data_IF_889567448829
#
_entry.id   IF_889567448829
#
_cell.length_a   1.000
_cell.length_b   1.000
_cell.length_c   1.000
_cell.angle_alpha   90.00
_cell.angle_beta   90.00
_cell.angle_gamma   90.00
#
_symmetry.space_group_name_H-M   'P 1'
#
loop_
_entity.id
_entity.type
_entity.pdbx_description
1 polymer ?
#
# COMPACT_ATOMS: atom_id res chain seq x y z
N UNK A 1 -13.16 -25.62 15.78
CA UNK A 1 -14.37 -24.57 15.42
C UNK A 1 -13.62 -23.38 14.42
N UNK A 2 -13.54 -23.30 13.01
CA UNK A 2 -12.69 -22.47 12.06
C UNK A 2 -13.78 -21.06 12.09
N UNK A 3 -13.58 -20.26 12.86
CA UNK A 3 -13.99 -19.10 12.06
C UNK A 3 -13.89 -18.47 10.82
N UNK A 4 -14.95 -18.44 9.81
CA UNK A 4 -14.75 -18.25 8.34
C UNK A 4 -14.69 -16.60 8.63
N UNK A 5 -13.77 -16.40 8.45
CA UNK A 5 -13.35 -14.70 8.45
C UNK A 5 -13.73 -14.28 6.90
N UNK A 6 -15.04 -14.69 6.50
CA UNK A 6 -15.82 -14.25 5.12
C UNK A 6 -16.73 -13.44 5.75
N UNK A 7 -16.10 -11.77 5.62
CA UNK A 7 -16.86 -10.09 5.83
C UNK A 7 -15.20 -9.39 5.23
N UNK A 8 -15.55 -9.14 3.68
CA UNK A 8 -14.92 -8.33 3.12
C UNK A 8 -15.48 -7.03 3.44
N UNK A 9 -14.38 -6.40 4.60
CA UNK A 9 -14.81 -5.07 5.20
C UNK A 9 -14.49 -3.88 4.10
N UNK A 10 -15.42 -3.01 4.17
CA UNK A 10 -15.55 -2.20 3.17
C UNK A 10 -14.98 -0.99 3.83
N UNK A 11 -14.38 -1.00 4.73
CA UNK A 11 -13.07 -0.27 5.26
C UNK A 11 -11.79 -0.45 5.52
N UNK A 12 -11.35 -1.81 4.87
CA UNK A 12 -10.04 -2.55 4.63
C UNK A 12 -9.35 -1.32 3.59
N UNK A 13 -10.15 -0.63 2.55
CA UNK A 13 -9.48 0.28 1.39
C UNK A 13 -9.22 1.32 2.14
N UNK A 14 -10.08 2.22 2.50
CA UNK A 14 -10.04 3.10 3.68
C UNK A 14 -8.76 3.45 4.43
N UNK A 15 -8.58 2.20 5.25
CA UNK A 15 -7.36 1.71 5.96
C UNK A 15 -6.41 1.67 5.60
N UNK A 16 -5.94 1.18 4.41
CA UNK A 16 -4.30 0.75 3.93
C UNK A 16 -4.01 2.31 3.12
N UNK A 17 -5.15 3.07 2.32
CA UNK A 17 -5.12 4.35 1.86
C UNK A 17 -4.71 5.61 2.78
N UNK A 18 -5.46 5.40 4.06
CA UNK A 18 -4.78 6.78 5.58
C UNK A 18 -3.25 6.11 5.70
N UNK A 19 -2.67 4.80 5.41
CA UNK A 19 -1.65 3.71 5.86
C UNK A 19 -0.85 4.76 4.87
N UNK A 20 -0.83 4.78 3.75
CA UNK A 20 -0.21 4.89 2.55
C UNK A 20 -0.03 6.47 2.61
N UNK A 21 -1.00 7.52 2.54
CA UNK A 21 -1.04 9.10 2.82
C UNK A 21 -0.37 9.20 3.95
N UNK A 22 0.02 8.74 5.08
CA UNK A 22 1.47 8.91 5.70
C UNK A 22 3.15 8.79 5.33
N UNK A 23 3.37 7.96 4.09
CA UNK A 23 4.36 7.81 3.63
C UNK A 23 5.12 9.40 3.56
N UNK A 24 6.27 9.45 3.49
CA UNK A 24 7.05 10.70 3.02
C UNK A 24 7.09 10.36 1.67
N UNK A 25 7.49 12.11 0.96
CA UNK A 25 7.42 11.76 -0.66
C UNK A 25 8.04 13.35 -0.68
N UNK A 26 8.97 13.45 -1.99
CA UNK A 26 9.82 14.31 -2.49
C UNK A 26 8.64 15.55 -2.10
N UNK A 27 9.50 16.62 -1.58
CA UNK A 27 8.40 17.88 -1.15
C UNK A 27 7.05 17.93 -0.88
N UNK A 28 6.87 16.96 0.03
CA UNK A 28 5.20 16.55 0.48
C UNK A 28 4.62 16.59 -1.01
N UNK A 29 4.52 16.16 -2.20
CA UNK A 29 3.73 16.55 -3.60
C UNK A 29 2.87 15.24 -3.39
N UNK A 30 2.93 13.96 -2.39
CA UNK A 30 2.54 12.71 -2.37
C UNK A 30 1.64 12.13 -4.02
N UNK A 31 2.78 12.16 -4.60
CA UNK A 31 2.36 11.79 -6.00
C UNK A 31 1.51 10.39 -6.15
N UNK A 32 0.68 9.94 -5.75
CA UNK A 32 -0.13 8.51 -5.68
C UNK A 32 -1.60 8.92 -6.01
N UNK A 33 -2.40 7.87 -6.74
CA UNK A 33 -3.77 7.93 -6.59
C UNK A 33 -3.81 6.24 -6.60
N UNK A 34 -5.22 6.06 -6.16
CA UNK A 34 -5.59 5.20 -5.47
C UNK A 34 -6.73 4.58 -6.06
N UNK A 35 -7.34 3.00 -6.68
CA UNK A 35 -8.17 2.92 -6.50
C UNK A 35 -8.60 1.19 -6.25
N UNK A 36 -9.19 1.22 -5.20
CA UNK A 36 -9.47 0.23 -4.55
C UNK A 36 -11.09 -0.90 -4.68
N UNK A 37 -11.08 -1.47 -4.47
CA UNK A 37 -11.84 -2.73 -5.07
C UNK A 37 -11.95 -4.01 -4.36
N UNK A 38 -12.65 -3.77 -3.32
CA UNK A 38 -13.22 -4.58 -2.04
C UNK A 38 -11.92 -5.39 -1.78
N UNK A 39 -11.07 -6.28 -2.02
CA UNK A 39 -9.81 -7.01 -1.22
C UNK A 39 -8.08 -6.27 -2.32
N UNK A 40 -8.30 -5.84 -3.17
CA UNK A 40 -7.60 -5.54 -3.60
C UNK A 40 -7.32 -3.62 -4.08
N UNK A 41 -6.21 -2.89 -3.90
CA UNK A 41 -5.55 -1.77 -3.92
C UNK A 41 -4.45 -1.58 -4.95
N UNK A 42 -5.27 -1.04 -6.39
CA UNK A 42 -4.09 0.05 -7.25
C UNK A 42 -3.53 0.72 -6.88
N UNK A 43 -2.37 1.06 -7.00
CA UNK A 43 -1.56 2.27 -6.87
C UNK A 43 -1.18 2.81 -8.18
N UNK A 44 -1.66 4.11 -8.43
CA UNK A 44 -0.83 4.68 -9.68
C UNK A 44 0.02 6.00 -9.60
N UNK A 45 1.11 6.28 -10.16
CA UNK A 45 1.80 7.86 -9.84
C UNK A 45 0.83 8.82 -10.55
N UNK A 46 0.50 9.79 -10.05
CA UNK A 46 0.34 11.12 -10.28
C UNK A 46 0.89 11.74 -11.01
N UNK A 47 0.81 11.97 -12.15
CA UNK A 47 2.19 12.44 -13.23
C UNK A 47 1.66 14.14 -13.43
N UNK A 48 0.49 14.61 -12.64
CA UNK A 48 0.17 16.10 -12.47
C UNK A 48 0.95 16.57 -11.16
N UNK A 49 1.68 15.58 -10.20
CA UNK A 49 2.81 16.43 -9.42
C UNK A 49 4.09 16.29 -9.65
N UNK A 50 4.62 15.94 -11.11
CA UNK A 50 5.87 15.86 -10.83
C UNK A 50 6.31 16.90 -11.13
N UNK A 51 7.98 17.02 -10.93
CA UNK A 51 8.71 18.05 -10.45
C UNK A 51 9.83 18.52 -11.89
N UNK A 52 9.31 18.84 -12.18
CA UNK A 52 10.41 18.71 -14.15
C UNK A 52 11.86 19.42 -13.98
N UNK A 53 11.59 20.44 -12.58
CA UNK A 53 13.28 20.81 -12.85
C UNK A 53 13.90 20.25 -11.53
N UNK A 54 13.20 19.41 -10.12
CA UNK A 54 14.52 19.27 -9.54
C UNK A 54 14.10 16.77 -9.78
N UNK A 55 12.95 17.18 -10.07
CA UNK A 55 13.40 14.93 -10.41
C UNK A 55 12.46 14.97 -11.90
N UNK A 56 13.27 15.45 -12.67
CA UNK A 56 13.51 15.46 -14.62
C UNK A 56 12.72 14.11 -14.90
N UNK A 57 13.59 13.01 -14.08
CA UNK A 57 13.29 11.87 -14.63
C UNK A 57 11.97 10.74 -14.16
N UNK A 58 11.29 11.74 -13.04
CA UNK A 58 10.28 11.13 -12.20
C UNK A 58 10.92 9.73 -11.22
N UNK A 59 12.03 9.81 -10.73
CA UNK A 59 12.54 9.01 -10.05
C UNK A 59 12.33 9.05 -8.34
N UNK A 60 12.35 10.40 -8.07
CA UNK A 60 12.40 10.39 -6.87
C UNK A 60 10.51 10.53 -6.45
N UNK A 61 8.99 10.70 -7.82
CA UNK A 61 8.43 10.23 -7.79
C UNK A 61 7.79 8.76 -7.53
N UNK A 62 8.47 8.42 -7.99
CA UNK A 62 8.29 6.64 -8.04
C UNK A 62 8.74 6.38 -6.39
N UNK A 63 9.97 6.22 -6.12
CA UNK A 63 10.64 6.25 -4.91
C UNK A 63 9.42 6.26 -3.69
N UNK A 64 8.97 7.86 -4.29
CA UNK A 64 7.82 8.50 -3.05
C UNK A 64 6.70 7.68 -2.84
N UNK A 65 6.12 7.17 -4.38
CA UNK A 65 5.12 5.73 -4.48
C UNK A 65 5.37 4.39 -3.89
N UNK A 66 6.76 4.11 -4.15
CA UNK A 66 7.08 3.12 -3.08
C UNK A 66 7.02 3.03 -1.74
N UNK A 67 7.42 4.47 -1.26
CA UNK A 67 7.24 4.48 0.39
C UNK A 67 5.90 4.16 0.41
N UNK A 68 4.38 4.69 0.10
CA UNK A 68 3.56 4.48 0.02
C UNK A 68 2.65 3.23 0.01
N UNK A 69 3.48 2.41 -1.38
CA UNK A 69 3.40 0.91 -1.17
C UNK A 69 3.46 0.23 0.03
N UNK A 70 4.81 0.67 0.64
CA UNK A 70 5.55 -0.05 1.92
C UNK A 70 4.37 0.09 3.17
N UNK A 71 3.84 0.97 3.44
CA UNK A 71 2.82 1.42 4.10
C UNK A 71 1.81 0.89 3.83
N UNK A 72 1.17 0.48 2.56
CA UNK A 72 -0.16 -0.51 2.18
C UNK A 72 0.56 -1.64 2.74
N UNK A 73 1.42 -2.01 2.45
CA UNK A 73 2.02 -3.58 2.60
C UNK A 73 2.18 -3.96 4.45
N UNK A 74 2.38 -2.91 5.22
CA UNK A 74 2.36 -3.01 6.67
C UNK A 74 1.33 -3.00 6.83
N UNK A 75 0.13 -2.24 6.39
CA UNK A 75 -1.47 -2.17 7.21
C UNK A 75 -1.97 -2.67 6.68
N UNK A 76 -1.76 -3.77 5.54
CA UNK A 76 -2.29 -5.25 5.14
C UNK A 76 -1.98 -6.30 5.82
N UNK A 77 -0.24 -6.21 6.64
CA UNK A 77 -0.14 -7.53 7.68
C UNK A 77 -0.65 -7.28 9.04
N UNK A 78 -0.84 -5.70 9.35
CA UNK A 78 -1.85 -5.47 10.68
C UNK A 78 -3.12 -6.12 10.44
N UNK A 79 -3.57 -5.67 9.60
CA UNK A 79 -4.92 -6.53 9.36
C UNK A 79 -5.00 -8.17 9.28
N UNK A 80 -3.44 -8.87 9.72
CA UNK A 80 -3.66 -10.14 9.77
C UNK A 80 -3.49 -11.21 7.90
N UNK A 81 -3.49 -10.10 6.93
CA UNK A 81 -2.68 -10.29 5.65
C UNK A 81 -2.15 -10.64 5.14
N UNK A 82 -1.15 -11.47 4.65
CA UNK A 82 -0.20 -11.40 4.01
C UNK A 82 -0.51 -10.93 2.72
N UNK A 83 0.79 -10.14 1.98
CA UNK A 83 0.07 -8.65 0.69
C UNK A 83 0.83 -9.40 -0.29
N UNK A 84 0.05 -9.17 -1.38
CA UNK A 84 0.48 -9.88 -2.38
C UNK A 84 0.65 -8.92 -3.38
N UNK A 85 2.00 -8.62 -3.98
CA UNK A 85 2.40 -7.37 -4.66
C UNK A 85 2.73 -7.87 -6.36
N UNK A 86 2.04 -7.08 -7.33
CA UNK A 86 1.78 -7.43 -8.40
C UNK A 86 2.65 -5.86 -8.91
N UNK A 87 4.09 -5.90 -8.73
CA UNK A 87 4.69 -4.20 -9.86
C UNK A 87 4.27 -4.69 -11.20
N UNK A 88 3.77 -2.94 -11.63
CA UNK A 88 3.75 -2.69 -13.25
C UNK A 88 2.84 -4.02 -13.95
N UNK A 89 1.62 -4.50 -12.92
CA UNK A 89 0.76 -5.17 -13.37
C UNK A 89 0.12 -5.24 -14.93
N UNK A 90 -0.01 -3.81 -15.38
CA UNK A 90 -0.20 -3.19 -16.92
C UNK A 90 0.73 -2.85 -17.35
N UNK A 91 1.54 -3.23 -18.63
CA UNK A 91 2.49 -3.70 -19.12
C UNK A 91 2.46 -2.24 -20.26
N UNK A 92 1.02 -1.76 -20.45
CA UNK A 92 1.35 -0.94 -21.18
C UNK A 92 0.17 0.94 -20.28
N UNK A 93 0.43 0.94 -19.30
CA UNK A 93 0.22 1.77 -18.80
C UNK A 93 1.36 2.08 -17.47
N UNK A 94 2.35 2.65 -17.81
CA UNK A 94 3.41 2.72 -16.95
C UNK A 94 3.29 3.56 -15.97
N UNK A 95 2.03 4.11 -15.23
CA UNK A 95 1.57 4.89 -13.84
C UNK A 95 1.22 3.81 -13.18
N UNK A 96 0.92 3.16 -13.66
CA UNK A 96 0.02 1.60 -12.77
C UNK A 96 1.39 1.03 -11.92
N UNK A 97 1.74 1.58 -11.17
CA UNK A 97 2.98 1.26 -10.09
C UNK A 97 2.57 -0.27 -9.92
N UNK A 98 1.73 -0.47 -9.18
CA UNK A 98 1.67 -1.74 -8.29
C UNK A 98 -0.18 -2.03 -7.95
N UNK A 99 -0.09 -3.15 -8.09
CA UNK A 99 -1.69 -3.55 -7.87
C UNK A 99 -1.08 -4.47 -5.98
N UNK A 100 -1.71 -4.39 -5.32
CA UNK A 100 -1.59 -5.83 -4.03
C UNK A 100 -3.04 -5.83 -3.67
N UNK A 101 -3.17 -7.32 -4.03
CA UNK A 101 -3.95 -7.93 -3.18
C UNK A 101 -4.17 -8.73 -2.28
N UNK A 102 -4.91 -8.84 -1.58
CA UNK A 102 -5.45 -9.43 0.13
C UNK A 102 -5.03 -11.16 -0.12
N UNK A 103 -3.96 -11.70 0.34
CA UNK A 103 -3.26 -12.95 0.58
C UNK A 103 -3.66 -13.96 1.51
N UNK A 104 -3.73 -15.33 2.20
CA UNK A 104 -4.20 -15.91 3.08
C UNK A 104 -4.01 -15.03 4.11
N UNK A 105 -4.76 -15.46 5.26
CA UNK A 105 -4.57 -15.17 6.68
C UNK A 105 -3.33 -15.18 7.14
N UNK A 106 -2.61 -14.64 7.52
CA UNK A 106 -1.51 -14.74 8.59
C UNK A 106 -2.04 -13.79 10.03
N UNK A 107 -1.75 -14.33 10.72
CA UNK A 107 -1.96 -13.91 12.13
C UNK A 107 -1.19 -12.64 12.42
N UNK A 108 -1.32 -11.25 13.08
CA UNK A 108 -0.11 -10.19 13.09
C UNK A 108 0.57 -11.05 13.56
N UNK A 109 2.10 -11.06 13.45
CA UNK A 109 3.14 -10.94 14.44
C UNK A 109 2.85 -9.95 15.91
N UNK A 110 2.79 -10.94 16.58
CA UNK A 110 2.86 -10.83 18.10
C UNK A 110 3.59 -9.79 18.78
N UNK A 111 3.19 -8.52 19.07
CA UNK A 111 4.46 -8.04 19.70
C UNK A 111 5.65 -8.72 20.47
N UNK A 112 6.70 -8.88 20.20
CA UNK A 112 8.09 -9.71 20.92
C UNK A 112 8.32 -8.88 21.89
N UNK A 113 7.66 -7.65 22.29
CA UNK A 113 7.36 -7.18 23.61
C UNK A 113 6.41 -7.47 25.00
N UNK A 114 5.91 -8.42 24.34
CA UNK A 114 4.31 -8.64 24.76
C UNK A 114 4.83 -9.58 26.33
N UNK A 115 5.65 -9.97 26.51
CA UNK A 115 5.93 -11.03 27.38
C UNK A 115 7.11 -9.65 28.79
N UNK A 116 6.29 -9.11 29.30
CA UNK A 116 7.08 -8.59 30.38
C UNK A 116 6.20 -9.34 31.48
N UNK A 117 7.22 -10.67 31.89
CA UNK A 117 6.82 -11.46 32.87
C UNK A 117 6.54 -10.34 34.31
N UNK A 118 5.95 -10.53 35.38
CA UNK A 118 6.00 -10.08 36.42
C UNK A 118 7.01 -9.66 37.57
#
# INVERSE_FOLDING_TARGET
>A
MYATHTGVDHATTPHLVRAAITAPSVHNTQPWLFTGRGTRLDLYADTARRLPLTDPDSREMVISCGAALSNVRLAMRHLGFVPVVHAFPNPWNRTHLARVDRGSYAEPDADPRGTRQP
#
